data_IF_799275049445
#
_entry.id   IF_799275049445
#
_cell.length_a   1.000
_cell.length_b   1.000
_cell.length_c   1.000
_cell.angle_alpha   90.00
_cell.angle_beta   90.00
_cell.angle_gamma   90.00
#
_symmetry.space_group_name_H-M   'P 1'
#
loop_
_entity.id
_entity.type
_entity.pdbx_description
1 polymer ?
#
# COMPACT_ATOMS: atom_id res chain seq x y z
N UNK A 1 -12.04 -7.25 -15.56
CA UNK A 1 -12.29 -6.69 -16.96
C UNK A 1 -13.51 -6.49 -16.71
N UNK A 2 -13.94 -5.45 -17.13
CA UNK A 2 -15.45 -5.00 -17.68
C UNK A 2 -16.07 -4.36 -16.75
N UNK A 3 -14.93 -3.69 -15.44
CA UNK A 3 -15.62 -3.26 -14.70
C UNK A 3 -16.04 -1.76 -15.14
N UNK A 4 -17.33 -1.64 -14.21
CA UNK A 4 -17.70 -0.16 -14.36
C UNK A 4 -16.77 0.54 -14.03
N UNK A 5 -16.44 2.18 -14.49
CA UNK A 5 -15.68 3.09 -13.91
C UNK A 5 -16.40 4.26 -13.31
N UNK A 6 -16.99 4.65 -14.59
CA UNK A 6 -17.82 6.68 -14.81
C UNK A 6 -17.93 6.42 -15.89
N UNK A 7 -19.53 7.42 -16.36
CA UNK A 7 -19.58 7.05 -18.08
C UNK A 7 -20.23 8.91 -18.14
N UNK A 8 -19.11 9.08 -18.95
CA UNK A 8 -18.52 10.45 -19.65
C UNK A 8 -19.72 11.27 -20.72
N UNK A 9 -20.96 10.45 -20.88
CA UNK A 9 -21.60 11.58 -21.10
C UNK A 9 -22.18 12.55 -20.65
N UNK A 10 -22.15 12.48 -19.56
CA UNK A 10 -22.36 13.47 -18.24
C UNK A 10 -21.58 14.61 -18.71
N UNK A 11 -20.54 14.24 -18.29
CA UNK A 11 -19.06 15.14 -18.28
C UNK A 11 -18.76 15.78 -19.09
N UNK A 12 -18.70 15.00 -20.05
CA UNK A 12 -18.80 15.46 -21.48
C UNK A 12 -19.94 16.60 -22.14
N UNK A 13 -20.72 16.14 -22.04
CA UNK A 13 -22.25 16.40 -22.45
C UNK A 13 -22.75 16.29 -23.47
N UNK A 14 -22.24 15.04 -23.98
CA UNK A 14 -22.24 14.62 -25.03
C UNK A 14 -23.14 12.94 -24.95
N UNK A 15 -23.71 12.70 -26.03
CA UNK A 15 -24.57 11.60 -26.09
C UNK A 15 -23.78 10.39 -26.45
N UNK A 16 -24.22 8.97 -26.36
CA UNK A 16 -23.27 7.98 -27.21
C UNK A 16 -23.13 8.13 -28.48
N UNK A 17 -24.40 8.37 -29.28
CA UNK A 17 -24.24 8.81 -30.46
C UNK A 17 -23.51 9.77 -31.45
N UNK A 18 -23.00 10.86 -29.85
CA UNK A 18 -21.96 11.67 -30.82
C UNK A 18 -20.73 11.26 -30.05
N UNK A 19 -20.82 10.81 -29.03
CA UNK A 19 -19.12 9.95 -29.07
C UNK A 19 -18.70 9.23 -29.92
N UNK A 20 -19.56 8.57 -30.87
CA UNK A 20 -19.25 7.42 -31.74
C UNK A 20 -18.77 8.20 -33.29
N UNK A 21 -20.16 9.61 -33.20
CA UNK A 21 -19.59 9.88 -34.55
C UNK A 21 -18.36 10.99 -34.84
N UNK A 22 -17.74 11.63 -33.06
CA UNK A 22 -16.80 11.59 -33.14
C UNK A 22 -15.74 11.26 -33.32
N UNK A 23 -15.47 9.72 -32.76
CA UNK A 23 -14.52 8.88 -32.98
C UNK A 23 -13.73 9.06 -31.55
N UNK A 24 -14.69 8.22 -30.30
CA UNK A 24 -14.42 9.75 -29.31
C UNK A 24 -13.08 7.83 -28.49
N UNK A 25 -12.13 8.35 -28.25
CA UNK A 25 -10.72 7.38 -27.83
C UNK A 25 -10.34 7.83 -26.79
N UNK A 26 -9.67 7.29 -26.20
CA UNK A 26 -8.90 6.84 -25.06
C UNK A 26 -7.56 7.38 -25.26
N UNK A 27 -6.23 7.86 -24.92
CA UNK A 27 -5.36 8.01 -25.02
C UNK A 27 -4.02 7.72 -23.70
N UNK A 28 -3.61 6.48 -23.83
CA UNK A 28 -2.64 6.69 -22.46
C UNK A 28 -1.98 6.77 -22.41
N UNK A 29 -0.93 8.12 -20.82
CA UNK A 29 -0.17 8.84 -21.12
C UNK A 29 0.96 7.42 -20.46
N UNK A 30 1.05 6.22 -20.78
CA UNK A 30 1.92 5.58 -20.63
C UNK A 30 1.94 3.84 -21.63
N UNK A 31 2.86 2.98 -21.44
CA UNK A 31 2.48 2.45 -22.21
C UNK A 31 1.71 0.99 -22.62
N UNK A 32 1.08 0.67 -21.26
CA UNK A 32 -0.37 0.20 -20.98
C UNK A 32 -1.54 0.90 -20.93
N UNK A 33 -2.58 -0.02 -21.27
CA UNK A 33 -4.23 0.19 -21.82
C UNK A 33 -4.89 -0.12 -20.49
N UNK A 34 -4.84 0.37 -19.51
CA UNK A 34 -5.77 0.08 -18.51
C UNK A 34 -7.42 -0.08 -18.48
N UNK A 35 -7.60 1.33 -19.52
CA UNK A 35 -8.85 1.81 -19.32
C UNK A 35 -9.35 1.64 -20.51
N UNK A 36 -10.85 1.44 -20.80
CA UNK A 36 -11.26 1.55 -22.21
C UNK A 36 -12.70 2.56 -22.29
N UNK A 37 -12.79 3.00 -23.13
CA UNK A 37 -14.20 3.62 -23.26
C UNK A 37 -15.21 3.21 -24.40
N UNK A 38 -16.03 2.58 -24.46
CA UNK A 38 -17.10 2.38 -24.42
C UNK A 38 -17.69 3.41 -25.44
N UNK A 39 -18.01 3.62 -26.85
CA UNK A 39 -18.26 5.03 -27.31
C UNK A 39 -19.90 5.09 -27.68
N UNK A 40 -20.09 3.79 -27.42
CA UNK A 40 -21.57 3.77 -27.70
C UNK A 40 -22.59 3.79 -26.38
N UNK A 41 -21.67 3.97 -25.15
CA UNK A 41 -22.57 3.86 -23.74
C UNK A 41 -22.07 5.41 -23.53
N UNK A 42 -20.73 5.45 -23.90
CA UNK A 42 -20.23 6.75 -23.09
C UNK A 42 -19.33 6.00 -21.65
N UNK A 43 -19.44 4.55 -21.28
CA UNK A 43 -18.86 4.24 -20.47
C UNK A 43 -17.10 3.37 -20.47
N UNK A 44 -16.70 4.35 -19.01
CA UNK A 44 -15.41 3.58 -19.08
C UNK A 44 -15.31 2.80 -17.89
N UNK A 45 -14.77 1.68 -18.72
CA UNK A 45 -14.52 0.31 -18.35
C UNK A 45 -12.73 -0.25 -17.76
N UNK A 46 -13.27 -1.34 -17.07
CA UNK A 46 -11.26 -1.40 -16.98
C UNK A 46 -11.32 -2.77 -17.94
N UNK A 47 -10.58 -2.07 -18.43
CA UNK A 47 -10.03 -3.62 -19.64
C UNK A 47 -8.91 -4.31 -19.27
N UNK A 48 -7.82 -3.50 -18.12
CA UNK A 48 -7.16 -4.82 -17.69
C UNK A 48 -6.81 -4.49 -16.27
N UNK A 49 -6.65 -5.55 -15.37
CA UNK A 49 -6.29 -5.59 -13.71
C UNK A 49 -4.87 -4.33 -13.48
N UNK A 50 -5.68 -3.29 -12.69
CA UNK A 50 -4.48 -2.69 -12.21
C UNK A 50 -4.75 -2.66 -10.53
N UNK A 51 -3.27 -3.04 -10.34
CA UNK A 51 -2.81 -3.63 -9.49
C UNK A 51 -1.44 -1.98 -8.75
N UNK A 52 -2.44 -2.01 -7.30
CA UNK A 52 -2.04 -0.92 -7.20
C UNK A 52 -0.10 -0.65 -6.75
N UNK A 53 -0.02 -1.86 -6.29
CA UNK A 53 1.64 -1.86 -5.58
C UNK A 53 2.35 -1.60 -7.07
N UNK A 54 2.08 -2.34 -8.37
CA UNK A 54 2.79 -2.31 -9.35
C UNK A 54 3.25 -0.74 -9.85
N UNK A 55 1.80 -0.26 -9.91
CA UNK A 55 1.50 0.99 -10.14
C UNK A 55 2.36 1.78 -9.55
N UNK A 56 2.20 2.35 -8.58
CA UNK A 56 2.21 3.16 -7.50
C UNK A 56 3.17 3.04 -6.49
N UNK A 57 3.61 1.42 -6.20
CA UNK A 57 4.23 0.94 -4.95
C UNK A 57 3.49 1.64 -3.58
N UNK A 58 4.38 2.60 -2.90
CA UNK A 58 3.73 3.06 -2.11
C UNK A 58 3.34 4.83 -2.04
N UNK A 59 3.43 5.22 -3.26
CA UNK A 59 2.75 6.24 -3.41
C UNK A 59 1.36 6.93 -3.26
N UNK A 60 1.06 7.53 -2.84
CA UNK A 60 -0.51 8.16 -2.14
C UNK A 60 -0.70 9.79 -2.56
N UNK A 61 -1.30 9.96 -3.23
CA UNK A 61 -2.73 9.10 -3.93
C UNK A 61 -1.26 8.50 -5.31
N UNK A 62 -2.29 7.30 -5.52
CA UNK A 62 -2.01 6.64 -7.04
C UNK A 62 -2.79 7.14 -7.80
N UNK A 63 -2.34 7.55 -8.67
CA UNK A 63 -3.58 8.09 -10.02
C UNK A 63 -3.08 7.60 -11.56
N UNK A 64 -3.97 7.50 -12.42
CA UNK A 64 -3.53 6.33 -13.86
C UNK A 64 -4.52 7.53 -14.67
N UNK A 65 -3.78 8.24 -15.17
CA UNK A 65 -3.65 9.53 -16.16
C UNK A 65 -4.24 9.00 -17.88
N UNK A 66 -4.65 9.85 -18.10
CA UNK A 66 -4.96 9.78 -19.98
C UNK A 66 -5.75 10.93 -20.21
N UNK A 67 -5.83 10.58 -22.16
CA UNK A 67 -6.81 11.54 -22.47
C UNK A 67 -7.48 11.32 -23.36
N UNK A 68 -8.82 11.97 -23.01
CA UNK A 68 -9.78 11.41 -24.02
C UNK A 68 -10.24 12.37 -25.22
N UNK A 69 -9.96 11.79 -26.14
CA UNK A 69 -9.47 12.77 -27.29
C UNK A 69 -10.95 12.33 -28.27
N UNK A 70 -11.06 13.46 -29.06
CA UNK A 70 -12.69 13.98 -30.11
C UNK A 70 -12.01 14.16 -31.27
N UNK A 71 -11.98 13.32 -32.10
CA UNK A 71 -11.70 13.85 -33.70
C UNK A 71 -12.34 14.82 -34.31
N UNK A 72 -13.45 15.16 -33.98
CA UNK A 72 -14.21 15.79 -35.38
C UNK A 72 -15.49 16.59 -34.54
N UNK A 73 -14.89 18.10 -34.00
CA UNK A 73 -13.58 18.54 -34.33
C UNK A 73 -12.98 17.79 -33.32
N UNK A 74 -11.69 18.84 -33.53
CA UNK A 74 -10.59 17.93 -32.82
C UNK A 74 -10.51 18.44 -31.02
N UNK A 75 -10.84 17.64 -30.32
CA UNK A 75 -10.24 18.11 -28.82
C UNK A 75 -10.12 17.51 -27.76
N UNK A 76 -9.63 17.78 -27.05
CA UNK A 76 -8.71 16.61 -25.71
C UNK A 76 -8.97 16.86 -24.63
N UNK A 77 -9.22 16.20 -23.29
CA UNK A 77 -9.86 15.93 -21.92
C UNK A 77 -8.92 15.44 -21.53
N UNK A 78 -7.97 16.12 -20.60
CA UNK A 78 -7.37 15.10 -19.68
C UNK A 78 -8.29 14.88 -18.21
N UNK A 79 -7.74 13.13 -18.21
CA UNK A 79 -8.87 12.69 -16.98
C UNK A 79 -7.48 12.01 -16.15
N UNK A 80 -8.18 11.57 -15.01
CA UNK A 80 -7.47 10.54 -14.06
C UNK A 80 -7.90 9.82 -13.32
N UNK A 81 -8.31 8.54 -13.19
CA UNK A 81 -8.72 7.69 -12.10
C UNK A 81 -7.49 7.66 -11.07
N UNK A 82 -7.84 7.65 -9.93
CA UNK A 82 -7.61 7.54 -8.33
C UNK A 82 -7.77 5.85 -8.06
N UNK A 83 -6.79 5.43 -8.03
CA UNK A 83 -7.06 4.09 -7.28
C UNK A 83 -6.95 3.93 -5.44
N UNK A 84 -7.63 3.39 -5.07
CA UNK A 84 -7.89 3.01 -3.68
C UNK A 84 -6.87 1.72 -3.54
N UNK A 85 -6.14 1.79 -2.42
CA UNK A 85 -5.68 0.60 -1.88
C UNK A 85 -6.70 -0.43 -1.32
N UNK A 86 -6.53 -1.52 -1.41
CA UNK A 86 -7.15 -2.60 -0.46
C UNK A 86 -6.25 -3.64 0.31
N UNK A 87 -6.48 -3.95 1.32
CA UNK A 87 -5.57 -4.67 2.63
C UNK A 87 -5.85 -6.22 1.72
N UNK A 88 -4.67 -6.37 0.79
CA UNK A 88 -4.50 -7.81 0.16
C UNK A 88 -2.72 -8.57 0.55
N UNK A 89 -2.22 -7.46 1.05
CA UNK A 89 -0.98 -8.20 1.58
C UNK A 89 -0.74 -8.06 3.33
N UNK A 90 -0.27 -8.97 3.92
CA UNK A 90 -0.02 -8.69 5.19
C UNK A 90 1.07 -8.77 5.69
N UNK A 91 1.77 -7.71 6.68
CA UNK A 91 3.21 -7.53 6.98
C UNK A 91 3.58 -8.72 7.39
N UNK A 92 5.22 -8.87 6.51
CA UNK A 92 5.91 -9.90 6.66
C UNK A 92 7.19 -9.41 7.27
N UNK A 93 8.27 -10.28 8.07
CA UNK A 93 9.47 -10.24 8.10
C UNK A 93 10.53 -11.22 7.16
N UNK A 94 11.24 -10.24 6.87
CA UNK A 94 12.23 -11.37 5.80
C UNK A 94 13.21 -12.43 6.62
N UNK A 95 13.51 -12.38 8.09
CA UNK A 95 13.81 -13.27 8.63
C UNK A 95 12.81 -13.86 9.48
N UNK A 96 12.55 -15.19 9.89
CA UNK A 96 11.59 -15.74 10.55
C UNK A 96 11.93 -15.95 12.12
N UNK A 97 13.71 -15.90 12.19
CA UNK A 97 14.05 -16.17 13.44
C UNK A 97 15.11 -14.91 13.39
N UNK A 98 15.19 -13.64 14.20
CA UNK A 98 16.02 -12.89 14.90
C UNK A 98 16.22 -13.09 16.25
N UNK A 99 18.02 -13.20 16.19
CA UNK A 99 18.66 -13.78 17.27
C UNK A 99 19.44 -12.37 17.75
N UNK A 100 19.05 -12.14 18.44
CA UNK A 100 19.53 -10.96 19.74
C UNK A 100 20.14 -11.26 20.77
N UNK A 101 22.11 -10.46 20.71
CA UNK A 101 22.87 -11.02 21.35
C UNK A 101 22.74 -9.83 22.36
N UNK A 102 21.99 -9.62 23.61
CA UNK A 102 22.09 -8.67 24.89
C UNK A 102 22.97 -8.58 25.59
N UNK A 103 24.19 -7.82 26.01
CA UNK A 103 24.60 -8.29 27.59
C UNK A 103 23.83 -8.01 28.38
N UNK A 104 24.06 -9.26 29.31
CA UNK A 104 23.62 -9.31 31.11
C UNK A 104 23.65 -7.94 31.74
N UNK A 105 24.37 -7.09 31.62
CA UNK A 105 24.69 -5.75 32.08
C UNK A 105 23.64 -4.42 31.37
N UNK A 106 22.93 -5.18 30.49
CA UNK A 106 22.11 -4.34 30.14
C UNK A 106 21.01 -3.56 31.29
N UNK A 107 20.96 -2.76 31.51
CA UNK A 107 19.73 -1.48 32.42
C UNK A 107 18.09 -1.93 31.94
N UNK A 108 17.64 -1.67 32.71
CA UNK A 108 16.23 -1.45 32.52
C UNK A 108 15.99 -0.48 31.46
N UNK A 109 14.98 -0.48 30.74
CA UNK A 109 14.79 0.80 29.47
C UNK A 109 15.99 1.01 28.24
N UNK A 110 16.83 0.07 28.43
CA UNK A 110 17.84 -0.46 27.31
C UNK A 110 17.08 -0.64 26.19
N UNK A 111 16.83 0.12 24.86
CA UNK A 111 16.44 -0.30 23.66
C UNK A 111 17.61 -0.99 22.42
N UNK A 112 16.81 -1.90 22.20
CA UNK A 112 16.84 -2.75 20.93
C UNK A 112 16.23 -2.64 19.61
N UNK A 113 16.87 -2.30 18.51
CA UNK A 113 16.53 -2.03 17.09
C UNK A 113 16.00 -3.62 16.41
N UNK A 114 14.96 -3.73 15.96
CA UNK A 114 14.10 -4.70 15.70
C UNK A 114 14.33 -4.61 14.24
N UNK A 115 14.52 -6.01 13.24
CA UNK A 115 14.44 -5.49 11.69
C UNK A 115 12.24 -5.60 11.94
N UNK A 116 12.13 -4.57 10.30
CA UNK A 116 11.29 -4.19 10.39
C UNK A 116 10.17 -5.08 9.69
N UNK A 117 8.76 -5.75 9.81
CA UNK A 117 8.29 -5.98 9.02
C UNK A 117 7.85 -5.43 7.75
N UNK A 118 7.22 -5.97 6.37
CA UNK A 118 7.31 -5.09 5.35
C UNK A 118 5.97 -5.38 4.89
N UNK A 119 5.96 -4.68 4.55
CA UNK A 119 3.91 -4.02 4.00
C UNK A 119 3.94 -3.46 3.07
N UNK A 120 3.46 -3.88 1.69
CA UNK A 120 3.61 -3.15 0.70
C UNK A 120 2.19 -2.14 0.19
N UNK A 121 0.98 -2.90 1.27
CA UNK A 121 -0.17 -1.30 0.91
C UNK A 121 0.34 -0.09 1.83
N UNK A 122 -0.99 0.70 1.48
CA UNK A 122 -0.85 2.23 2.40
C UNK A 122 -1.33 2.46 3.12
N UNK A 123 -1.02 3.88 3.48
CA UNK A 123 -2.30 4.17 4.74
C UNK A 123 -2.65 3.23 5.39
N UNK A 124 -3.89 3.20 5.88
CA UNK A 124 -4.26 2.23 7.10
C UNK A 124 -4.02 0.64 7.02
N UNK A 125 -3.78 0.97 5.67
CA UNK A 125 -3.66 -0.94 5.35
C UNK A 125 -2.39 -1.60 5.47
N UNK A 126 -1.20 -0.45 5.81
CA UNK A 126 -0.18 -0.84 5.80
C UNK A 126 0.37 -1.03 7.27
N UNK A 127 1.49 -1.50 7.65
CA UNK A 127 2.14 -2.13 9.26
C UNK A 127 1.93 -0.55 10.44
N UNK A 128 0.75 -1.70 10.97
CA UNK A 128 0.49 -0.18 12.24
C UNK A 128 1.14 -0.46 13.27
N UNK A 129 1.28 -1.46 13.97
CA UNK A 129 1.96 -1.86 15.31
C UNK A 129 2.46 -3.40 14.99
N UNK A 130 3.51 -3.60 16.49
CA UNK A 130 4.02 -4.32 16.81
C UNK A 130 3.38 -5.51 17.99
N UNK A 131 3.24 -6.42 18.03
CA UNK A 131 2.81 -7.18 19.54
C UNK A 131 3.79 -7.99 19.68
N UNK A 132 4.24 -8.54 20.96
CA UNK A 132 5.17 -9.23 21.66
C UNK A 132 3.97 -10.64 22.27
N UNK A 133 4.89 -11.70 22.37
CA UNK A 133 4.09 -12.86 23.36
C UNK A 133 4.54 -12.59 24.51
N UNK A 134 3.38 -12.96 25.89
CA UNK A 134 4.08 -12.77 27.28
C UNK A 134 5.29 -13.11 27.63
N UNK A 135 5.94 -12.15 28.30
CA UNK A 135 7.28 -12.88 28.44
C UNK A 135 7.75 -11.32 29.86
N UNK A 136 8.51 -11.93 30.31
CA UNK A 136 8.96 -11.17 32.04
C UNK A 136 10.00 -10.28 31.59
N UNK A 137 10.43 -10.57 30.77
CA UNK A 137 11.76 -9.39 30.73
C UNK A 137 11.63 -8.13 29.65
N UNK A 138 10.67 -8.16 28.71
CA UNK A 138 10.93 -7.50 27.71
C UNK A 138 9.25 -6.96 27.42
N UNK A 139 9.34 -5.74 26.91
CA UNK A 139 7.73 -5.22 26.04
C UNK A 139 8.68 -4.67 24.57
N UNK A 140 7.83 -4.45 23.80
CA UNK A 140 7.62 -4.16 22.34
C UNK A 140 7.19 -2.27 22.14
N UNK A 141 8.16 -1.71 21.78
CA UNK A 141 7.71 0.11 21.56
C UNK A 141 7.90 -0.15 20.01
N UNK A 142 6.28 0.42 19.64
CA UNK A 142 6.45 0.88 17.99
C UNK A 142 6.49 2.08 17.83
N UNK A 143 7.26 2.37 16.69
CA UNK A 143 8.11 3.89 16.68
C UNK A 143 7.91 3.96 15.29
N UNK A 144 7.81 5.34 15.07
CA UNK A 144 7.16 6.05 13.49
C UNK A 144 8.62 6.74 12.81
N UNK A 145 9.13 6.12 11.62
CA UNK A 145 10.12 7.03 11.11
C UNK A 145 9.82 8.61 10.27
N UNK A 146 10.26 9.04 9.78
CA UNK A 146 10.13 10.65 9.43
C UNK A 146 9.76 10.38 8.03
N UNK A 147 9.62 9.01 7.10
CA UNK A 147 9.27 8.34 6.25
C UNK A 147 7.67 8.01 6.39
N UNK A 148 7.43 7.77 7.72
CA UNK A 148 5.99 7.33 7.95
C UNK A 148 5.72 5.72 8.24
N UNK A 149 6.94 5.17 8.00
CA UNK A 149 6.82 3.94 7.88
C UNK A 149 7.05 3.19 9.75
N UNK A 150 6.91 2.22 9.91
CA UNK A 150 6.85 2.05 11.40
C UNK A 150 7.98 0.93 11.63
N UNK A 151 8.41 0.79 12.66
CA UNK A 151 9.39 0.09 13.09
C UNK A 151 9.29 -0.53 14.59
N UNK A 152 9.66 -1.20 15.27
CA UNK A 152 9.99 -1.79 16.82
C UNK A 152 11.19 -2.07 16.89
N UNK A 153 11.23 -1.35 18.77
CA UNK A 153 12.06 -1.85 19.43
C UNK A 153 11.84 -2.32 20.61
N UNK A 154 12.35 -3.52 20.97
CA UNK A 154 12.54 -4.37 22.10
C UNK A 154 13.30 -3.69 23.58
N UNK A 155 12.44 -3.36 24.31
CA UNK A 155 12.68 -2.51 25.16
C UNK A 155 13.30 -3.45 26.82
N UNK A 156 13.83 -3.63 27.07
CA UNK A 156 14.37 -4.41 28.89
C UNK A 156 13.34 -3.53 29.58
N UNK A 157 12.77 -4.39 30.43
CA UNK A 157 11.79 -4.25 31.66
C UNK A 157 12.85 -4.82 32.87
N UNK A 158 13.34 -5.43 32.72
CA UNK A 158 14.10 -6.91 33.44
C UNK A 158 15.29 -6.87 33.67
N UNK A 159 16.43 -6.70 34.66
CA UNK A 159 17.49 -6.76 34.31
C UNK A 159 17.60 -8.36 34.22
N UNK A 160 18.65 -8.94 33.04
CA UNK A 160 19.10 -9.92 32.79
C UNK A 160 20.08 -11.10 33.58
N UNK A 161 19.96 -11.86 33.91
CA UNK A 161 20.88 -12.76 34.34
C UNK A 161 21.05 -13.89 33.38
N UNK A 162 22.45 -14.23 33.18
CA UNK A 162 22.71 -15.61 32.00
C UNK A 162 22.95 -16.76 32.73
N UNK A 163 22.94 -16.47 33.90
CA UNK A 163 23.46 -17.45 35.15
C UNK A 163 22.08 -18.43 35.35
N UNK A 164 20.78 -17.74 35.67
CA UNK A 164 19.51 -18.09 35.78
C UNK A 164 19.21 -18.05 34.64
N UNK A 165 19.11 -17.47 33.21
CA UNK A 165 17.99 -17.63 31.98
C UNK A 165 19.76 -17.18 30.70
N UNK A 166 19.50 -18.18 30.32
CA UNK A 166 20.94 -17.39 29.30
C UNK A 166 19.86 -16.96 27.62
N UNK A 167 19.00 -17.99 27.20
CA UNK A 167 18.32 -17.57 26.29
C UNK A 167 17.03 -17.12 26.64
N UNK A 168 16.10 -16.68 25.97
CA UNK A 168 14.63 -15.91 26.27
C UNK A 168 14.15 -16.24 24.77
N UNK A 169 13.19 -17.24 24.82
CA UNK A 169 12.85 -16.90 23.44
C UNK A 169 11.28 -16.76 23.24
N UNK A 170 10.38 -15.84 22.34
CA UNK A 170 9.14 -15.14 22.54
C UNK A 170 8.61 -14.57 20.80
N UNK A 171 7.60 -14.56 20.72
CA UNK A 171 7.17 -14.07 18.99
C UNK A 171 7.05 -13.01 19.16
N UNK A 172 7.42 -11.91 17.93
CA UNK A 172 7.05 -10.95 17.36
C UNK A 172 6.00 -11.01 16.47
N UNK A 173 5.05 -10.39 16.56
CA UNK A 173 3.86 -10.39 15.61
C UNK A 173 3.86 -8.99 14.88
N UNK A 174 3.53 -8.55 13.50
CA UNK A 174 3.11 -7.41 12.74
C UNK A 174 1.47 -7.68 12.84
N UNK A 175 1.19 -6.28 13.12
CA UNK A 175 0.00 -6.33 12.23
C UNK A 175 -0.80 -4.53 11.66
N UNK A 176 -1.06 -4.77 10.77
CA UNK A 176 -1.37 -4.16 10.15
C UNK A 176 -3.11 -3.16 10.21
N UNK A 177 -3.71 -2.43 10.14
CA UNK A 177 -5.03 -1.99 10.36
C UNK A 177 -5.95 -2.24 10.02
N UNK A 178 -6.30 -3.50 9.20
CA UNK A 178 -7.55 -3.43 8.26
C UNK A 178 -7.78 -5.42 8.57
#
# INVERSE_FOLDING_TARGET
>A
RGSFVENFTKDLGLSGEELSARQAGLVPEGEKQYLQLDQHTGDLVVQEQMDQEELCVQSEPCLVRFEVLLESPLQSFRAEVSLTDRNDHAPVFLNKEIVLKIPGSAMPEARFLLESAQDPDVGNNSLQHYSISSNDHFHISTRRRSDGRRYAELVLDQTLDREQQAEVAFSVTAVDGG
#
